data_IF_289449260284
#
_entry.id   IF_289449260284
#
_cell.length_a   1.000
_cell.length_b   1.000
_cell.length_c   1.000
_cell.angle_alpha   90.00
_cell.angle_beta   90.00
_cell.angle_gamma   90.00
#
_symmetry.space_group_name_H-M   'P 1'
#
loop_
_entity.id
_entity.type
_entity.pdbx_description
1 polymer ?
#
# COMPACT_ATOMS: atom_id res chain seq x y z
N UNK A 1 30.65 -16.93 0.51
CA UNK A 1 29.09 -17.02 0.35
C UNK A 1 29.01 -14.98 0.63
N UNK A 2 28.83 -14.68 -0.39
CA UNK A 2 28.11 -13.19 0.37
C UNK A 2 26.85 -12.82 0.23
N UNK A 3 26.95 -11.80 1.63
CA UNK A 3 25.51 -10.60 1.73
C UNK A 3 24.72 -10.60 1.57
N UNK A 4 24.31 -11.20 3.50
CA UNK A 4 22.68 -11.16 3.76
C UNK A 4 22.86 -9.23 3.77
N UNK A 5 22.62 -8.57 2.46
CA UNK A 5 22.69 -7.36 2.77
C UNK A 5 21.44 -6.91 3.35
N UNK A 6 21.45 -6.41 4.79
CA UNK A 6 20.64 -5.42 5.98
C UNK A 6 19.49 -4.91 5.55
N UNK A 7 18.45 -5.79 5.54
CA UNK A 7 17.03 -5.10 6.02
C UNK A 7 17.23 -3.56 6.71
N UNK A 8 17.00 -2.75 6.46
CA UNK A 8 17.42 -1.48 6.61
C UNK A 8 16.18 -1.67 7.56
N UNK A 9 16.13 -2.18 8.88
CA UNK A 9 15.06 -1.61 9.39
C UNK A 9 14.77 -0.38 9.97
N UNK A 10 13.50 0.18 9.51
CA UNK A 10 12.90 1.74 9.95
C UNK A 10 12.79 1.64 11.52
N UNK A 11 14.06 2.47 11.87
CA UNK A 11 13.43 2.85 13.75
C UNK A 11 12.67 4.17 13.61
N UNK A 12 11.72 3.65 14.80
CA UNK A 12 11.24 4.78 15.04
C UNK A 12 11.83 5.70 16.15
N UNK A 13 11.49 7.37 15.76
CA UNK A 13 11.79 8.24 17.01
C UNK A 13 11.35 7.12 18.01
N UNK A 14 12.90 7.11 18.70
CA UNK A 14 12.13 6.83 20.23
C UNK A 14 11.60 7.84 21.23
N UNK A 15 11.37 9.34 20.77
CA UNK A 15 10.53 10.03 21.97
C UNK A 15 9.07 9.58 21.69
N UNK A 16 7.87 8.94 21.02
CA UNK A 16 6.82 8.87 20.66
C UNK A 16 6.66 7.44 20.82
N UNK A 17 5.17 7.52 22.24
CA UNK A 17 4.84 6.56 22.57
C UNK A 17 3.77 5.77 21.30
N UNK A 18 4.06 4.32 20.95
CA UNK A 18 3.33 3.74 20.18
C UNK A 18 1.59 3.63 20.49
N UNK A 19 0.37 4.27 20.30
CA UNK A 19 -0.71 3.53 20.71
C UNK A 19 -0.90 2.07 20.52
N UNK A 20 -1.77 1.69 21.65
CA UNK A 20 -2.20 0.11 22.05
C UNK A 20 -3.23 -0.07 20.35
N UNK A 21 -2.52 -0.87 19.84
CA UNK A 21 -3.14 -2.11 18.87
C UNK A 21 -4.49 -2.49 19.30
N UNK A 22 -5.24 -2.41 18.38
CA UNK A 22 -5.97 -3.45 18.12
C UNK A 22 -5.76 -4.93 18.91
N UNK A 23 -6.83 -5.78 20.27
CA UNK A 23 -6.57 -6.96 20.04
C UNK A 23 -7.00 -7.70 19.37
N UNK A 24 -7.94 -7.33 18.74
CA UNK A 24 -8.63 -8.28 17.48
C UNK A 24 -7.84 -8.28 16.35
N UNK A 25 -6.70 -8.75 16.06
CA UNK A 25 -6.16 -8.96 14.70
C UNK A 25 -7.52 -9.96 13.78
N UNK A 26 -6.91 -9.68 12.09
CA UNK A 26 -7.99 -10.23 11.54
C UNK A 26 -7.15 -11.54 11.44
N UNK A 27 -8.05 -13.11 11.54
CA UNK A 27 -7.79 -14.17 11.45
C UNK A 27 -7.67 -14.76 10.16
N UNK A 28 -8.13 -14.08 8.72
CA UNK A 28 -7.75 -14.69 7.76
C UNK A 28 -5.92 -14.45 7.21
N UNK A 29 -5.21 -13.70 7.79
CA UNK A 29 -4.48 -13.00 7.82
C UNK A 29 -3.44 -14.36 7.74
N UNK A 30 -3.34 -15.84 8.71
CA UNK A 30 -2.66 -16.59 9.03
C UNK A 30 -3.15 -17.83 7.99
N UNK A 31 -4.70 -17.56 7.65
CA UNK A 31 -5.36 -18.99 7.18
C UNK A 31 -4.61 -18.63 5.36
N UNK A 32 -4.50 -17.30 4.86
CA UNK A 32 -3.75 -16.77 3.88
C UNK A 32 -2.26 -17.18 3.55
N UNK A 33 -1.51 -17.25 4.72
CA UNK A 33 -0.16 -17.43 4.78
C UNK A 33 -0.07 -18.65 4.71
N UNK A 34 -0.90 -20.00 5.38
CA UNK A 34 -0.88 -21.07 5.50
C UNK A 34 -0.82 -22.05 3.90
N UNK A 35 -1.80 -21.05 3.09
CA UNK A 35 -1.72 -21.64 1.73
C UNK A 35 -3.34 -22.58 1.79
N UNK A 36 -3.81 -21.94 2.51
CA UNK A 36 -5.39 -22.77 3.11
C UNK A 36 -6.58 -22.07 2.24
N UNK A 37 -6.38 -20.55 1.86
CA UNK A 37 -7.00 -19.84 1.37
C UNK A 37 -6.21 -19.06 0.25
N UNK A 38 -6.91 -18.47 -0.88
CA UNK A 38 -6.19 -18.11 -2.44
C UNK A 38 -5.24 -16.88 -2.43
N UNK A 39 -4.07 -17.63 -2.55
CA UNK A 39 -2.39 -16.64 -3.21
C UNK A 39 -3.29 -15.22 -3.08
N UNK A 40 -2.42 -14.60 -2.28
CA UNK A 40 -2.40 -12.47 -2.20
C UNK A 40 -1.65 -12.58 -3.71
N UNK A 41 -2.87 -12.30 -4.30
CA UNK A 41 -2.70 -11.84 -5.86
C UNK A 41 -2.83 -9.96 -5.97
N UNK A 42 -1.93 -10.16 -6.18
CA UNK A 42 -1.23 -8.67 -6.71
C UNK A 42 -1.16 -8.36 -7.91
N UNK A 43 -2.29 -7.36 -8.00
CA UNK A 43 -3.30 -6.39 -8.98
C UNK A 43 -2.30 -5.24 -9.37
N UNK A 44 -2.05 -4.68 -10.61
CA UNK A 44 -1.84 -3.18 -11.05
C UNK A 44 -2.99 -2.45 -11.63
N UNK A 45 -3.10 -1.26 -10.97
CA UNK A 45 -4.13 -0.24 -11.22
C UNK A 45 -3.62 0.66 -11.60
N UNK A 46 -3.95 1.29 -12.86
CA UNK A 46 -3.24 2.74 -13.19
C UNK A 46 -4.40 3.79 -12.61
N UNK A 47 -4.54 4.67 -11.90
CA UNK A 47 -5.17 5.66 -11.61
C UNK A 47 -4.93 7.07 -11.76
N UNK A 48 -5.51 7.67 -12.68
CA UNK A 48 -5.68 9.16 -13.25
C UNK A 48 -5.97 10.32 -11.82
N UNK A 49 -5.31 10.87 -11.44
CA UNK A 49 -5.15 12.26 -10.81
C UNK A 49 -4.85 13.04 -11.28
N UNK A 50 -5.15 14.34 -10.90
CA UNK A 50 -4.56 15.97 -11.11
C UNK A 50 -4.18 15.37 -12.66
N UNK A 51 -4.62 14.78 -14.00
CA UNK A 51 -4.32 14.71 -14.83
C UNK A 51 -2.98 13.53 -15.33
N UNK A 52 -2.39 12.86 -14.14
CA UNK A 52 -1.05 12.49 -13.96
C UNK A 52 -1.72 10.82 -13.69
N UNK A 53 -1.09 10.25 -14.51
CA UNK A 53 -0.76 8.47 -14.19
C UNK A 53 0.35 8.09 -13.73
N UNK A 54 -0.81 7.27 -12.15
CA UNK A 54 -0.04 7.10 -11.38
C UNK A 54 -0.51 5.35 -10.92
N UNK A 55 0.85 4.12 -11.39
CA UNK A 55 0.12 3.01 -11.37
C UNK A 55 0.75 2.42 -9.59
N UNK A 56 -0.70 2.03 -9.29
CA UNK A 56 -0.89 1.57 -7.84
C UNK A 56 -0.75 -0.45 -8.50
N UNK A 57 -0.01 -1.17 -7.64
CA UNK A 57 -0.12 -2.24 -7.17
C UNK A 57 -0.95 -2.67 -5.29
N UNK A 58 -2.40 -3.23 -5.77
CA UNK A 58 -3.08 -3.94 -4.83
C UNK A 58 -3.18 -5.21 -4.54
N UNK A 59 -3.52 -5.53 -3.35
CA UNK A 59 -3.51 -6.74 -2.56
C UNK A 59 -4.71 -7.11 -2.34
N UNK A 60 -5.48 -8.15 -2.38
CA UNK A 60 -6.99 -8.48 -1.62
C UNK A 60 -6.16 -9.32 -0.29
N UNK A 61 -7.13 -8.33 0.65
CA UNK A 61 -6.16 -9.20 1.97
C UNK A 61 -8.07 -9.29 2.25
N UNK A 62 -8.56 -10.62 2.48
CA UNK A 62 -9.96 -10.75 3.19
C UNK A 62 -9.93 -10.74 4.95
N UNK A 63 -11.31 -10.30 4.87
CA UNK A 63 -11.72 -10.03 6.41
C UNK A 63 -12.98 -10.24 6.19
N UNK A 64 -13.23 -10.38 7.92
CA UNK A 64 -14.63 -10.52 8.34
C UNK A 64 -15.89 -9.56 7.70
N UNK A 65 -15.07 -7.93 7.91
CA UNK A 65 -16.09 -7.08 7.41
C UNK A 65 -16.26 -6.95 5.96
N UNK A 66 -15.42 -7.94 4.94
CA UNK A 66 -15.30 -8.04 3.61
C UNK A 66 -14.04 -7.83 2.78
N UNK A 67 -13.72 -7.88 1.93
CA UNK A 67 -12.37 -7.65 1.17
C UNK A 67 -11.27 -6.58 1.48
N UNK A 68 -10.53 -6.00 2.01
CA UNK A 68 -10.04 -4.83 1.99
C UNK A 68 -8.66 -5.11 0.96
N UNK A 69 -8.47 -3.97 0.56
CA UNK A 69 -7.38 -3.36 -0.70
C UNK A 69 -5.78 -3.24 0.07
N UNK A 70 -4.64 -3.51 0.23
CA UNK A 70 -3.71 -2.97 0.51
C UNK A 70 -3.24 -2.04 -0.88
N UNK A 71 -2.66 -0.88 -0.90
CA UNK A 71 -2.34 -0.47 -1.62
C UNK A 71 -0.83 0.11 -1.81
N UNK A 72 -0.13 -0.18 -3.28
CA UNK A 72 1.64 0.38 -3.15
C UNK A 72 1.29 1.09 -4.34
N UNK A 73 2.23 2.30 -4.23
CA UNK A 73 2.52 2.65 -5.80
C UNK A 73 3.73 2.33 -6.27
N UNK A 74 3.56 2.32 -7.65
CA UNK A 74 5.06 1.38 -8.28
C UNK A 74 5.76 2.60 -8.62
N UNK A 75 5.33 3.96 -8.74
CA UNK A 75 6.96 4.88 -9.03
C UNK A 75 7.35 5.16 -7.84
N UNK A 76 7.43 4.86 -6.21
CA UNK A 76 7.49 5.37 -5.50
C UNK A 76 8.03 4.40 -4.39
N UNK A 77 7.13 3.10 -4.54
CA UNK A 77 7.10 2.43 -3.70
C UNK A 77 6.44 2.26 -2.44
N UNK A 78 5.58 3.55 -2.32
CA UNK A 78 5.05 3.80 -1.29
C UNK A 78 4.02 3.10 -0.89
N UNK A 79 3.64 2.54 0.54
CA UNK A 79 2.79 1.78 1.49
C UNK A 79 1.54 2.28 1.62
N UNK A 80 0.12 2.42 1.54
CA UNK A 80 -0.82 2.89 2.41
C UNK A 80 -1.12 2.17 3.92
N UNK A 81 -0.52 3.11 4.72
CA UNK A 81 -0.67 2.16 6.51
C UNK A 81 -1.97 2.07 6.77
N UNK A 82 -2.93 2.97 6.40
CA UNK A 82 -4.13 3.29 6.63
C UNK A 82 -5.20 2.24 6.42
N UNK A 83 -4.82 1.63 4.63
CA UNK A 83 -5.50 0.26 3.98
C UNK A 83 -4.88 -1.37 4.93
N UNK A 84 -3.52 -0.87 5.37
CA UNK A 84 -2.90 -1.94 6.25
C UNK A 84 -3.31 -2.29 7.35
N UNK A 85 -3.61 -1.08 8.40
CA UNK A 85 -4.28 -0.77 9.00
C UNK A 85 -5.61 -1.85 8.77
N UNK A 86 -6.40 -1.11 8.65
CA UNK A 86 -7.70 -1.79 8.31
C UNK A 86 -7.52 -3.27 8.07
N UNK A 87 -6.42 -3.53 7.23
CA UNK A 87 -6.66 -5.52 6.70
C UNK A 87 -6.17 -5.95 8.09
N UNK A 88 -5.63 -5.29 8.67
CA UNK A 88 -4.74 -6.17 10.05
C UNK A 88 -5.73 -6.11 11.12
N UNK A 89 -6.91 -5.03 11.42
CA UNK A 89 -7.77 -5.31 12.60
C UNK A 89 -9.30 -4.56 11.99
N UNK A 90 -9.76 -5.03 11.21
CA UNK A 90 -11.16 -5.03 10.76
C UNK A 90 -12.19 -4.76 11.76
N UNK A 91 -11.96 -5.18 12.98
CA UNK A 91 -12.72 -4.49 13.80
C UNK A 91 -12.30 -3.17 14.48
N UNK A 92 -11.32 -2.26 14.38
CA UNK A 92 -11.02 -1.28 14.95
C UNK A 92 -11.55 -0.41 14.24
N UNK A 93 -11.89 1.14 15.76
CA UNK A 93 -12.73 1.71 14.91
C UNK A 93 -11.63 3.03 14.30
N UNK A 94 -12.39 3.78 13.55
CA UNK A 94 -11.57 4.95 12.75
C UNK A 94 -10.73 5.79 13.39
N UNK A 95 -11.00 5.76 14.72
CA UNK A 95 -10.18 6.79 15.62
C UNK A 95 -8.84 6.10 15.93
N UNK A 96 -8.71 4.52 16.07
CA UNK A 96 -7.68 4.04 16.33
C UNK A 96 -6.55 4.25 15.31
N UNK A 97 -7.43 3.73 14.00
CA UNK A 97 -6.55 4.41 12.53
C UNK A 97 -5.98 5.59 12.62
N UNK A 98 -6.66 6.39 13.14
CA UNK A 98 -6.11 8.01 13.15
C UNK A 98 -5.10 7.98 14.04
N UNK A 99 -4.91 7.83 15.00
CA UNK A 99 -3.89 7.83 16.18
C UNK A 99 -2.71 6.65 15.67
N UNK A 100 -2.78 5.81 14.72
CA UNK A 100 -1.61 4.72 14.81
C UNK A 100 -1.18 6.00 13.55
N UNK A 101 -2.16 6.34 12.54
CA UNK A 101 -1.50 7.27 11.36
C UNK A 101 -0.84 8.76 11.81
N UNK A 102 -1.20 8.78 13.13
CA UNK A 102 -0.74 10.25 13.76
C UNK A 102 0.79 9.93 14.40
N UNK A 103 0.65 8.64 14.85
CA UNK A 103 1.82 8.01 15.60
C UNK A 103 3.34 7.68 14.70
N UNK A 104 2.64 7.39 13.33
CA UNK A 104 3.53 7.43 12.04
C UNK A 104 4.28 8.64 11.86
N UNK A 105 3.11 9.19 11.57
CA UNK A 105 3.86 10.62 11.17
C UNK A 105 4.43 11.22 11.96
N UNK A 106 4.65 11.70 12.99
CA UNK A 106 5.20 11.58 13.67
C UNK A 106 6.70 11.19 14.53
N UNK A 107 6.59 9.66 14.09
CA UNK A 107 7.97 8.76 14.45
C UNK A 107 8.53 8.42 12.77
N UNK A 108 8.27 8.32 11.83
CA UNK A 108 8.38 8.31 10.67
C UNK A 108 8.63 9.04 9.09
N UNK A 109 9.75 9.36 8.69
CA UNK A 109 9.43 10.11 7.22
C UNK A 109 8.49 9.56 6.83
N UNK A 110 7.81 10.52 6.10
CA UNK A 110 6.51 10.26 5.41
C UNK A 110 7.60 10.14 3.92
N UNK A 111 6.33 9.44 2.97
CA UNK A 111 7.27 9.19 1.95
C UNK A 111 7.35 10.58 0.89
N UNK A 112 7.95 10.70 0.24
CA UNK A 112 8.13 11.84 -0.85
C UNK A 112 7.02 11.92 -2.02
N UNK A 113 6.08 12.76 -1.45
CA UNK A 113 5.46 13.26 -2.66
C UNK A 113 5.44 14.36 -2.94
N UNK A 114 6.07 14.80 -3.09
CA UNK A 114 6.14 16.13 -4.14
C UNK A 114 6.15 16.12 -5.39
N UNK A 115 5.02 17.27 -6.40
CA UNK A 115 4.97 16.82 -7.30
C UNK A 115 3.90 15.95 -7.62
N UNK A 116 3.57 15.22 -6.68
CA UNK A 116 2.61 13.91 -7.44
C UNK A 116 1.20 14.32 -6.55
N UNK A 117 0.44 13.66 -7.61
CA UNK A 117 -1.04 13.48 -7.31
C UNK A 117 -1.50 13.01 -5.68
N UNK A 118 -2.48 13.98 -4.52
CA UNK A 118 -2.06 13.38 -3.49
C UNK A 118 -3.28 12.52 -3.35
N UNK A 119 -2.74 10.94 -2.66
CA UNK A 119 -3.75 10.37 -2.60
C UNK A 119 -4.45 10.13 -0.90
N UNK A 120 -5.82 9.91 -0.92
CA UNK A 120 -6.22 9.80 0.84
C UNK A 120 -5.42 8.76 1.63
N UNK A 121 -5.47 8.88 2.74
CA UNK A 121 -4.35 8.51 3.76
C UNK A 121 -2.99 8.46 4.08
N UNK A 122 -2.42 8.13 4.99
CA UNK A 122 -1.13 8.03 5.29
C UNK A 122 -0.19 6.62 4.47
N UNK A 123 0.52 7.42 3.63
CA UNK A 123 1.74 6.92 2.49
C UNK A 123 3.44 6.87 3.52
N UNK A 124 3.90 5.41 3.58
CA UNK A 124 5.23 5.26 4.09
C UNK A 124 5.94 4.62 2.89
N UNK A 125 7.51 4.54 3.02
CA UNK A 125 8.67 3.90 2.62
C UNK A 125 8.46 2.30 2.65
N UNK A 126 8.42 1.25 1.75
CA UNK A 126 8.51 -0.20 2.00
C UNK A 126 9.74 -0.46 3.26
N UNK A 127 10.52 -0.07 3.33
CA UNK A 127 11.04 -0.45 5.11
C UNK A 127 9.77 0.14 6.20
N UNK A 128 9.34 1.33 5.96
CA UNK A 128 8.51 1.62 7.38
C UNK A 128 7.01 0.18 7.01
N UNK A 129 7.13 0.21 6.12
CA UNK A 129 5.46 -0.59 6.38
C UNK A 129 5.93 -1.77 6.53
N UNK A 130 7.39 -2.30 5.76
CA UNK A 130 7.50 -3.88 6.43
C UNK A 130 7.82 -4.16 8.12
N UNK A 131 8.55 -2.77 8.85
CA UNK A 131 8.46 -2.71 10.29
C UNK A 131 6.72 -2.53 10.57
N UNK A 132 6.09 -2.13 10.33
CA UNK A 132 4.91 -2.12 10.55
C UNK A 132 3.73 -3.41 10.05
N UNK A 133 4.34 -3.38 9.02
CA UNK A 133 3.91 -5.07 8.75
C UNK A 133 3.70 -6.14 10.10
N UNK A 134 4.71 -6.67 10.40
CA UNK A 134 5.08 -7.42 11.79
C UNK A 134 4.49 -7.00 12.81
N UNK A 135 3.91 -6.14 13.33
CA UNK A 135 2.99 -6.02 14.28
C UNK A 135 2.15 -5.95 13.61
N UNK A 136 1.44 -6.38 12.53
CA UNK A 136 -0.15 -6.25 11.75
C UNK A 136 0.20 -7.59 11.45
N UNK A 137 0.66 -8.32 11.58
CA UNK A 137 0.60 -9.46 11.28
C UNK A 137 0.99 -9.86 9.44
N UNK A 138 1.10 -8.62 9.31
CA UNK A 138 0.79 -9.00 7.23
C UNK A 138 2.14 -8.95 6.83
N UNK A 139 3.08 -9.59 7.31
CA UNK A 139 4.56 -9.25 6.74
C UNK A 139 4.82 -10.00 5.54
N UNK A 140 4.46 -11.62 5.47
CA UNK A 140 4.13 -12.08 4.45
C UNK A 140 3.71 -11.33 3.19
N UNK A 141 2.14 -10.75 3.22
CA UNK A 141 1.74 -9.92 2.10
C UNK A 141 2.32 -9.04 2.03
N UNK A 142 2.74 -8.14 2.84
CA UNK A 142 3.57 -6.61 2.70
C UNK A 142 4.75 -7.05 1.99
N UNK A 143 5.78 -7.78 2.08
CA UNK A 143 6.84 -8.43 1.34
C UNK A 143 6.61 -9.05 0.10
N UNK A 144 5.65 -9.94 -0.47
CA UNK A 144 5.29 -10.05 -1.52
C UNK A 144 4.91 -8.44 -2.06
N UNK A 145 3.68 -7.76 -1.71
CA UNK A 145 3.36 -6.54 -2.04
C UNK A 145 4.70 -5.48 -2.40
N UNK A 146 5.81 -5.52 -1.55
CA UNK A 146 6.88 -4.67 -2.22
C UNK A 146 7.93 -5.49 -2.92
N UNK A 147 7.82 -6.77 -2.63
CA UNK A 147 8.87 -7.55 -3.91
C UNK A 147 8.15 -6.83 -4.97
N UNK A 148 6.84 -7.27 -5.29
CA UNK A 148 6.35 -7.09 -6.74
C UNK A 148 7.33 -6.04 -7.22
N UNK A 149 6.99 -6.44 -8.61
CA UNK A 149 7.69 -5.32 -10.06
C UNK A 149 6.98 -5.22 -10.71
N UNK A 150 6.79 -3.70 -11.49
CA UNK A 150 5.67 -3.84 -12.33
C UNK A 150 7.06 -4.69 -13.73
N UNK A 151 6.43 -5.38 -14.39
CA UNK A 151 7.03 -6.11 -15.55
C UNK A 151 7.16 -4.84 -16.47
N UNK A 152 8.28 -4.37 -17.02
CA UNK A 152 8.15 -2.93 -18.36
C UNK A 152 8.04 -3.81 -19.65
N UNK A 153 7.36 -5.42 -19.71
CA UNK A 153 6.58 -5.97 -21.04
C UNK A 153 5.34 -6.00 -20.72
N UNK A 154 4.94 -5.14 -19.68
CA UNK A 154 3.43 -5.46 -19.60
C UNK A 154 3.03 -4.78 -20.68
N UNK A 155 2.35 -4.71 -21.72
CA UNK A 155 1.92 -3.77 -23.12
C UNK A 155 1.16 -2.83 -22.63
N UNK A 156 1.83 -1.66 -23.02
CA UNK A 156 1.36 -0.46 -22.78
C UNK A 156 -0.08 -0.18 -22.90
N UNK A 157 -0.82 0.20 -21.21
CA UNK A 157 -1.83 0.78 -21.50
C UNK A 157 -1.73 1.78 -22.47
N UNK A 158 -2.86 1.41 -23.47
CA UNK A 158 -3.41 2.07 -24.85
C UNK A 158 -3.96 3.14 -24.40
N UNK A 159 -3.12 4.59 -24.13
CA UNK A 159 -3.72 6.04 -24.29
C UNK A 159 -5.21 5.78 -24.91
N UNK A 160 -6.14 6.57 -24.06
CA UNK A 160 -7.05 6.77 -25.14
C UNK A 160 -6.94 7.14 -26.13
N UNK A 161 -6.92 6.79 -27.43
CA UNK A 161 -6.65 7.72 -28.63
C UNK A 161 -7.62 8.76 -28.59
N UNK A 162 -7.17 10.20 -28.24
CA UNK A 162 -8.32 10.74 -28.60
C UNK A 162 -8.64 11.47 -30.00
N UNK A 163 -10.03 11.08 -30.13
CA UNK A 163 -9.78 10.94 -32.02
C UNK A 163 -10.14 12.55 -32.20
N UNK A 164 -9.63 13.38 -32.92
CA UNK A 164 -9.90 14.33 -33.30
C UNK A 164 -10.85 14.09 -34.13
N UNK A 165 -12.22 14.61 -33.25
CA UNK A 165 -13.28 15.10 -34.09
C UNK A 165 -13.07 16.08 -35.05
N UNK A 166 -13.34 15.70 -36.09
CA UNK A 166 -13.29 16.49 -37.54
C UNK A 166 -13.93 17.90 -37.64
N UNK A 167 -12.62 18.79 -37.52
CA UNK A 167 -13.58 20.01 -38.24
C UNK A 167 -14.28 19.80 -39.40
N UNK A 168 -15.52 19.46 -39.43
CA UNK A 168 -15.94 19.40 -40.68
C UNK A 168 -16.75 21.45 -41.45
N UNK A 169 -15.99 21.71 -42.47
CA UNK A 169 -15.85 22.69 -43.45
C UNK A 169 -17.08 23.37 -43.40
N UNK A 170 -16.27 24.97 -43.14
CA UNK A 170 -17.27 25.82 -43.76
C UNK A 170 -16.84 26.03 -45.31
N UNK A 171 -18.28 25.90 -45.96
CA UNK A 171 -18.40 26.24 -47.09
C UNK A 171 -19.63 26.14 -47.83
#
# INVERSE_FOLDING_TARGET
MPAAEHLRVAVPKPEIPRPTLPTEVNPHITSTMDGTSDPPSVQFQVLFRDGIAVTLARVKVRTPGGPVYILRRMDTGAISVTTMFRAAFPTASEEAAEAENNWIKLSFAAADQSGRPHLPGHWVTPDVALYLAEGYHLSGIVCSLASAVLDPNLPEFKEPEVTPHALAGCH
#
